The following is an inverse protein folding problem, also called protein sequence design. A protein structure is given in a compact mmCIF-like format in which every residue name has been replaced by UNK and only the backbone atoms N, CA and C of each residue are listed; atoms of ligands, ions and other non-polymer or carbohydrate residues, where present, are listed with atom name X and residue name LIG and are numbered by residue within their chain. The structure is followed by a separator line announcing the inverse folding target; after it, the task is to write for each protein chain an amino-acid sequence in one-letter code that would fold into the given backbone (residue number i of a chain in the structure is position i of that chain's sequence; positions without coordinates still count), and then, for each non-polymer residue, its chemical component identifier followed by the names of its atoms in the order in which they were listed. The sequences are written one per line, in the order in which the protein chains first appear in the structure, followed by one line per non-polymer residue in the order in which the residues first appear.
data_IF_905705178032
#
_entry.id   IF_905705178032
#
_cell.length_a   1.000
_cell.length_b   1.000
_cell.length_c   1.000
_cell.angle_alpha   90.00
_cell.angle_beta   90.00
_cell.angle_gamma   90.00
#
_symmetry.space_group_name_H-M   'P 1'
#
loop_
_entity.id
_entity.type
_entity.pdbx_description
1 polymer ?
#
# COMPACT_ATOMS: atom_id res chain seq x y z
N UNK A 1 12.05 -15.32 -3.99
CA UNK A 1 13.25 -14.39 -3.59
C UNK A 1 12.60 -13.45 -2.91
N UNK A 2 12.96 -12.66 -1.65
CA UNK A 2 12.18 -11.62 -1.17
C UNK A 2 12.77 -10.34 -1.71
N UNK A 3 11.93 -9.26 -1.26
CA UNK A 3 11.73 -7.89 -1.94
C UNK A 3 12.22 -7.08 -0.70
N UNK A 4 12.35 -5.82 -0.29
CA UNK A 4 12.18 -4.89 0.80
C UNK A 4 11.43 -4.28 0.86
N UNK A 5 10.56 -4.07 1.68
CA UNK A 5 9.33 -3.35 1.87
C UNK A 5 9.47 -2.57 3.27
N UNK A 6 8.85 -1.35 3.26
CA UNK A 6 9.02 -1.09 4.75
C UNK A 6 8.77 -0.93 5.60
N UNK A 7 9.41 -0.88 7.02
CA UNK A 7 9.40 -1.56 8.28
C UNK A 7 7.93 -1.80 8.91
N UNK A 8 7.07 -2.11 9.88
CA UNK A 8 6.11 -1.83 9.79
C UNK A 8 4.70 -2.42 9.47
N UNK A 9 4.65 -3.03 8.40
CA UNK A 9 3.52 -3.56 7.61
C UNK A 9 3.26 -4.36 8.10
N UNK A 10 1.77 -4.39 8.01
CA UNK A 10 0.77 -5.18 8.67
C UNK A 10 -0.34 -5.74 7.67
N UNK A 11 -0.44 -5.15 6.14
CA UNK A 11 -1.50 -5.71 5.37
C UNK A 11 -1.14 -5.62 4.16
N UNK A 12 -0.93 -6.14 3.61
CA UNK A 12 -1.17 -6.04 1.76
C UNK A 12 -2.13 -6.26 1.02
N UNK A 13 -2.73 -5.56 -0.27
CA UNK A 13 -3.53 -5.85 -1.40
C UNK A 13 -2.88 -6.01 -2.88
N UNK A 14 -3.78 -6.64 -3.54
CA UNK A 14 -2.97 -6.85 -4.86
C UNK A 14 -4.12 -6.09 -6.05
N UNK A 15 -3.57 -5.61 -6.86
CA UNK A 15 -4.20 -4.91 -7.98
C UNK A 15 -3.90 -5.35 -9.31
N UNK A 16 -5.03 -6.81 -9.71
CA UNK A 16 -4.74 -7.31 -10.61
C UNK A 16 -4.93 -6.56 -12.10
N UNK A 17 -5.41 -5.67 -12.39
CA UNK A 17 -5.06 -4.67 -13.55
C UNK A 17 -3.68 -4.30 -14.27
N UNK A 18 -3.03 -3.40 -12.70
CA UNK A 18 -1.78 -3.11 -13.03
C UNK A 18 -0.52 -4.23 -12.19
N UNK A 19 -0.97 -4.98 -12.05
CA UNK A 19 -0.40 -6.44 -11.26
C UNK A 19 0.58 -5.96 -10.06
N UNK A 20 -0.14 -4.82 -9.35
CA UNK A 20 0.57 -3.93 -8.30
C UNK A 20 0.40 -4.81 -6.65
N UNK A 21 1.73 -4.91 -5.87
CA UNK A 21 1.39 -4.97 -4.76
C UNK A 21 1.79 -4.39 -3.76
N UNK A 22 0.46 -3.65 -3.21
CA UNK A 22 0.60 -2.50 -1.87
C UNK A 22 0.62 -3.14 -0.57
N UNK A 23 1.93 -2.66 0.18
CA UNK A 23 2.24 -2.55 1.33
C UNK A 23 2.15 -1.65 2.20
N UNK A 24 1.01 -1.40 3.32
CA UNK A 24 1.18 -0.44 4.17
C UNK A 24 1.37 -0.51 5.43
N UNK A 25 2.17 0.08 5.89
CA UNK A 25 3.19 0.75 6.97
C UNK A 25 2.44 1.57 7.94
N UNK A 26 1.89 0.96 9.16
CA UNK A 26 2.11 2.42 10.25
C UNK A 26 3.02 3.12 10.26
N UNK A 27 4.15 2.84 10.08
CA UNK A 27 5.15 3.73 9.97
C UNK A 27 4.86 5.14 9.08
N UNK A 28 3.83 5.31 8.30
CA UNK A 28 3.49 6.26 7.50
C UNK A 28 4.03 5.94 5.97
N UNK A 29 4.35 4.87 5.79
CA UNK A 29 4.60 4.13 4.21
C UNK A 29 3.96 3.32 3.30
N UNK A 30 3.90 3.40 2.20
CA UNK A 30 3.28 2.33 1.82
C UNK A 30 3.93 2.05 0.38
N UNK A 31 4.77 0.56 0.84
CA UNK A 31 5.89 0.35 -0.74
C UNK A 31 4.56 -0.24 -1.35
N UNK A 32 5.17 0.07 -2.44
CA UNK A 32 4.28 -0.38 -4.07
C UNK A 32 5.70 -1.29 -4.74
N UNK A 33 5.13 -2.88 -4.96
CA UNK A 33 6.02 -3.68 -6.34
C UNK A 33 5.03 -3.96 -7.16
N UNK A 34 5.61 -3.82 -8.24
CA UNK A 34 5.24 -4.50 -9.26
C UNK A 34 5.22 -6.33 -9.41
N UNK A 35 4.35 -6.74 -9.42
CA UNK A 35 4.34 -8.40 -9.87
C UNK A 35 4.86 -8.54 -10.89
N UNK A 36 5.80 -9.21 -11.35
CA UNK A 36 6.85 -10.11 -12.60
C UNK A 36 6.68 -11.42 -12.64
N UNK A 37 7.48 -11.98 -13.52
CA UNK A 37 7.25 -13.36 -13.54
C UNK A 37 8.33 -14.07 -12.98
N UNK A 38 9.14 -13.28 -12.73
CA UNK A 38 10.10 -13.53 -11.56
C UNK A 38 10.33 -13.07 -10.12
N UNK A 39 8.92 -12.99 -9.89
CA UNK A 39 7.96 -12.22 -8.81
C UNK A 39 8.15 -10.97 -8.27
N UNK A 40 8.29 -10.78 -7.31
CA UNK A 40 8.36 -9.13 -6.53
C UNK A 40 9.87 -8.26 -7.73
N UNK A 41 8.99 -6.96 -7.76
CA UNK A 41 9.97 -5.83 -7.93
C UNK A 41 9.35 -4.61 -6.80
N UNK A 42 10.34 -4.25 -6.53
CA UNK A 42 10.22 -2.67 -5.64
C UNK A 42 9.82 -1.50 -7.37
N UNK A 43 8.65 -0.85 -7.19
CA UNK A 43 8.26 0.28 -7.59
C UNK A 43 8.87 1.54 -6.78
N UNK A 44 8.96 1.66 -4.90
CA UNK A 44 9.48 2.82 -4.67
C UNK A 44 8.70 2.71 -3.33
N UNK A 45 8.28 3.80 -2.66
CA UNK A 45 7.25 4.05 -1.17
C UNK A 45 6.64 5.15 -1.64
N UNK A 46 5.91 5.21 -1.12
CA UNK A 46 4.58 6.58 -1.10
C UNK A 46 4.38 6.93 0.24
N UNK A 47 4.66 8.09 0.64
CA UNK A 47 4.12 8.93 2.04
C UNK A 47 2.51 8.78 1.99
N UNK A 48 2.86 7.98 3.28
CA UNK A 48 1.15 8.13 3.74
C UNK A 48 1.02 8.31 5.51
N UNK A 49 -0.13 8.97 6.42
CA UNK A 49 -0.25 8.72 7.38
C UNK A 49 0.43 8.43 8.34
N UNK A 50 0.69 8.66 9.61
CA UNK A 50 1.07 7.20 10.54
C UNK A 50 0.00 7.00 11.38
N UNK A 51 0.56 5.77 11.19
CA UNK A 51 -1.17 4.33 11.35
C UNK A 51 -1.74 4.15 10.43
N UNK A 52 -1.38 4.23 9.12
CA UNK A 52 -1.88 3.51 8.07
C UNK A 52 -1.85 1.91 8.03
N UNK A 53 -2.51 1.64 8.37
CA UNK A 53 -1.74 0.15 8.95
C UNK A 53 -2.68 -1.11 7.72
N UNK A 54 -4.09 -0.40 7.38
CA UNK A 54 -4.57 -1.55 6.50
C UNK A 54 -4.93 -0.78 5.03
N UNK A 55 -5.11 -1.38 3.94
CA UNK A 55 -5.37 -0.84 2.71
C UNK A 55 -6.71 -1.80 2.17
N UNK A 56 -7.25 -0.60 1.36
CA UNK A 56 -7.80 -1.39 0.06
C UNK A 56 -7.86 -1.16 -1.32
N UNK A 57 -8.18 -1.98 -2.33
CA UNK A 57 -7.37 -1.58 -3.91
C UNK A 57 -8.74 -1.91 -4.85
N UNK A 58 -9.22 -0.57 -4.93
CA UNK A 58 -10.26 -0.47 -6.09
C UNK A 58 -9.99 -1.37 -7.51
N UNK A 59 -9.90 -2.69 -8.30
CA UNK A 59 -9.23 -3.13 -8.88
C UNK A 59 -9.93 -2.13 -10.78
N UNK A 60 -11.17 -1.45 -10.50
CA UNK A 60 -11.60 -0.94 -12.12
C UNK A 60 -10.96 0.52 -11.89
N UNK A 61 -10.89 1.44 -10.72
CA UNK A 61 -10.51 2.42 -10.95
C UNK A 61 -8.96 2.57 -10.77
N UNK A 62 -8.36 0.94 -10.29
CA UNK A 62 -6.87 0.91 -9.52
C UNK A 62 -6.93 2.29 -7.98
N UNK A 63 -7.53 2.60 -7.73
CA UNK A 63 -7.65 2.97 -6.10
C UNK A 63 -7.30 2.50 -5.35
N UNK A 64 -6.14 3.06 -4.73
CA UNK A 64 -5.53 2.71 -3.14
C UNK A 64 -6.35 3.66 -1.79
N UNK A 65 -7.02 2.56 -1.40
CA UNK A 65 -7.78 3.40 -0.28
C UNK A 65 -7.32 2.96 1.45
N UNK A 66 -6.72 3.88 1.85
CA UNK A 66 -5.87 3.27 3.57
C UNK A 66 -6.70 3.96 4.59
N UNK A 67 -6.96 3.16 5.78
CA UNK A 67 -7.42 3.50 6.98
C UNK A 67 -6.78 4.04 7.82
N UNK A 68 -6.88 5.17 8.93
CA UNK A 68 -5.56 5.41 9.34
C UNK A 68 -6.24 6.28 10.78
N UNK A 69 -5.64 6.22 11.89
CA UNK A 69 -5.80 6.89 13.49
C UNK A 69 -5.39 7.90 13.31
N UNK A 70 -5.49 8.78 13.69
CA UNK A 70 -5.06 10.37 14.09
C UNK A 70 -6.26 11.08 15.33
N UNK A 71 -5.54 11.53 16.23
CA UNK A 71 -5.85 12.71 17.57
C UNK A 71 -7.34 11.70 18.39
N UNK A 72 -7.01 10.57 18.31
CA UNK A 72 -8.75 9.85 18.69
C UNK A 72 -9.62 9.46 17.51
N UNK A 73 -9.70 10.07 16.20
CA UNK A 73 -10.26 9.81 15.20
C UNK A 73 -9.96 8.90 14.39
N UNK A 74 -10.94 8.35 13.59
CA UNK A 74 -10.51 7.30 12.13
C UNK A 74 -10.78 8.13 10.81
N UNK A 75 -10.03 7.93 10.01
CA UNK A 75 -10.08 8.84 8.61
C UNK A 75 -9.86 7.21 7.40
N UNK A 76 -10.62 7.57 6.17
CA UNK A 76 -10.01 7.22 5.16
C UNK A 76 -9.81 7.89 4.33
N UNK A 77 -8.79 8.15 3.15
CA UNK A 77 -8.14 8.37 2.29
C UNK A 77 -8.08 7.70 0.74
N UNK A 78 -8.14 8.13 0.13
CA UNK A 78 -7.47 7.90 -1.42
C UNK A 78 -6.54 8.14 -2.06
N UNK A 79 -5.75 7.33 -1.86
CA UNK A 79 -4.56 7.47 -3.12
C UNK A 79 -4.56 7.24 -4.15
N UNK A 80 -4.50 8.28 -4.86
CA UNK A 80 -4.79 7.57 -6.94
C UNK A 80 -3.48 7.30 -6.95
N UNK A 81 -3.84 5.76 -7.82
CA UNK A 81 -2.35 4.83 -7.84
C UNK A 81 -1.34 5.61 -9.13
N UNK A 82 -0.37 5.96 -8.98
CA UNK A 82 0.54 6.61 -9.86
C UNK A 82 0.87 5.81 -11.17
#
# INVERSE_FOLDING_TARGET
KSVDIAPGVDQIAFDPGNQRIYCASGQGKLSVLQETVEGAKSLGEIETPKGAHTLAVDPDTHSVWIAFAKDGAAYIAELKAL
#
